data_IF_502533457093
#
_entry.id   IF_502533457093
#
_cell.length_a   1.000
_cell.length_b   1.000
_cell.length_c   1.000
_cell.angle_alpha   90.00
_cell.angle_beta   90.00
_cell.angle_gamma   90.00
#
_symmetry.space_group_name_H-M   'P 1'
#
loop_
_entity.id
_entity.type
_entity.pdbx_description
1 polymer ?
#
# COMPACT_ATOMS: atom_id res chain seq x y z
N UNK A 1 0.27 61.40 -25.64
CA UNK A 1 -0.71 60.24 -26.30
C UNK A 1 -0.01 59.56 -27.30
N UNK A 2 -0.24 58.73 -27.31
CA UNK A 2 -0.01 58.04 -29.26
C UNK A 2 -1.56 58.40 -29.97
N UNK A 3 -1.71 58.79 -30.90
CA UNK A 3 -1.20 58.54 -31.51
C UNK A 3 -1.67 58.06 -33.10
N UNK A 4 -1.69 58.32 -34.33
CA UNK A 4 -2.22 58.06 -35.02
C UNK A 4 -1.96 58.08 -36.91
N UNK A 5 -2.03 57.35 -37.63
CA UNK A 5 -2.73 57.38 -39.20
C UNK A 5 -1.22 57.54 -40.17
N UNK A 6 -1.48 56.87 -41.33
CA UNK A 6 -1.00 57.12 -42.91
C UNK A 6 0.20 57.59 -43.36
N UNK A 7 0.45 56.67 -43.62
CA UNK A 7 1.15 56.04 -44.80
C UNK A 7 0.86 57.56 -46.30
N UNK A 8 2.20 57.85 -46.51
CA UNK A 8 1.53 58.40 -48.13
C UNK A 8 3.29 57.99 -48.75
N UNK A 9 3.24 57.07 -49.96
CA UNK A 9 4.46 56.56 -50.08
C UNK A 9 4.78 57.30 -51.46
N UNK A 10 5.61 57.17 -52.59
CA UNK A 10 5.90 57.38 -53.77
C UNK A 10 6.25 59.01 -53.96
N UNK A 11 7.31 59.78 -55.01
CA UNK A 11 8.30 58.82 -55.39
C UNK A 11 9.18 59.73 -56.30
N UNK A 12 10.59 58.90 -56.50
CA UNK A 12 11.59 59.47 -57.16
C UNK A 12 12.95 58.70 -57.20
N UNK A 13 13.17 57.58 -57.88
CA UNK A 13 14.52 57.75 -59.12
C UNK A 13 15.87 58.35 -58.65
N UNK A 14 17.38 57.66 -59.06
CA UNK A 14 17.41 56.25 -59.98
C UNK A 14 18.58 55.71 -59.96
N UNK A 15 18.85 54.36 -60.67
CA UNK A 15 20.30 53.90 -60.38
C UNK A 15 21.50 53.63 -60.89
N UNK A 16 22.42 53.40 -60.36
CA UNK A 16 23.87 52.46 -61.94
C UNK A 16 24.36 51.63 -60.58
N UNK A 17 24.71 50.36 -60.61
CA UNK A 17 25.59 50.01 -61.96
C UNK A 17 25.33 48.30 -62.57
N UNK A 18 25.93 48.04 -63.47
CA UNK A 18 26.44 46.50 -63.98
C UNK A 18 25.87 45.34 -63.79
N UNK A 19 25.05 44.68 -64.21
CA UNK A 19 25.11 43.36 -64.70
C UNK A 19 25.59 43.32 -65.90
N UNK A 20 26.16 42.19 -66.98
CA UNK A 20 26.27 40.43 -66.63
C UNK A 20 27.21 40.05 -67.41
N UNK A 21 27.41 38.63 -67.36
CA UNK A 21 27.31 37.87 -66.82
C UNK A 21 27.89 36.04 -67.18
N UNK A 22 28.42 35.14 -66.89
CA UNK A 22 28.85 33.69 -66.91
C UNK A 22 28.43 32.73 -66.27
N UNK A 23 27.38 31.93 -67.11
CA UNK A 23 26.67 30.94 -66.26
C UNK A 23 28.10 29.71 -65.93
N UNK A 24 27.40 28.49 -64.42
CA UNK A 24 26.75 27.80 -64.17
C UNK A 24 26.87 27.35 -62.77
N UNK A 25 26.23 26.54 -62.17
CA UNK A 25 24.87 25.92 -62.67
C UNK A 25 23.73 26.21 -61.33
N UNK A 26 22.82 26.10 -60.78
CA UNK A 26 21.39 26.33 -59.33
C UNK A 26 22.27 25.41 -58.68
N UNK A 27 22.44 26.52 -57.65
CA UNK A 27 22.69 25.79 -56.00
C UNK A 27 21.39 25.52 -55.35
N UNK A 28 21.14 24.72 -54.62
CA UNK A 28 20.03 24.14 -54.12
C UNK A 28 19.98 24.99 -53.02
N UNK A 29 18.60 25.31 -52.47
CA UNK A 29 18.09 26.11 -50.84
C UNK A 29 18.83 25.34 -49.77
N UNK A 30 18.78 25.92 -48.30
CA UNK A 30 18.92 25.22 -47.23
C UNK A 30 17.90 23.88 -46.82
N UNK A 31 18.66 22.90 -46.70
CA UNK A 31 17.89 21.46 -46.56
C UNK A 31 16.48 21.95 -45.33
N UNK A 32 15.33 21.30 -45.55
CA UNK A 32 14.63 21.55 -44.89
C UNK A 32 14.99 20.57 -43.59
N UNK A 33 14.70 21.67 -42.88
CA UNK A 33 15.31 20.74 -41.14
C UNK A 33 14.11 19.45 -41.29
N UNK A 34 14.28 18.55 -41.17
CA UNK A 34 13.00 17.46 -40.77
C UNK A 34 12.48 17.71 -39.65
N UNK A 35 11.09 17.43 -39.56
CA UNK A 35 10.31 17.72 -38.34
C UNK A 35 10.75 16.48 -37.74
N UNK A 36 11.72 16.59 -36.61
CA UNK A 36 11.69 15.71 -35.66
C UNK A 36 10.42 15.84 -35.22
N UNK A 37 9.67 14.39 -35.34
CA UNK A 37 8.96 14.02 -33.84
C UNK A 37 9.34 13.82 -32.56
N UNK A 38 8.66 15.16 -31.99
CA UNK A 38 9.27 15.13 -30.52
C UNK A 38 7.82 14.41 -29.57
N UNK A 39 8.64 13.12 -29.77
CA UNK A 39 8.22 12.19 -29.17
C UNK A 39 7.70 12.91 -27.67
N UNK A 40 6.14 12.97 -27.47
CA UNK A 40 5.34 13.04 -26.57
C UNK A 40 5.49 12.32 -25.13
N UNK A 41 6.59 12.98 -24.32
CA UNK A 41 7.21 12.26 -23.24
C UNK A 41 6.04 10.92 -22.96
N UNK A 42 6.32 9.50 -22.61
CA UNK A 42 5.97 8.49 -22.20
C UNK A 42 4.45 8.56 -21.63
N UNK A 43 5.35 9.37 -20.20
CA UNK A 43 3.57 9.77 -19.06
C UNK A 43 2.93 10.43 -19.80
N UNK A 44 2.72 10.88 -20.99
CA UNK A 44 1.38 11.94 -21.58
C UNK A 44 0.10 11.01 -21.85
N UNK A 45 -1.19 11.06 -21.44
CA UNK A 45 -2.13 10.32 -21.60
C UNK A 45 -1.89 9.15 -20.80
N UNK A 46 -0.89 8.73 -19.90
CA UNK A 46 -0.65 7.30 -19.05
C UNK A 46 -1.28 7.31 -18.31
N UNK A 47 -1.44 8.24 -17.23
CA UNK A 47 -2.35 8.62 -16.38
C UNK A 47 -3.77 8.45 -16.93
N UNK A 48 -4.11 8.48 -17.74
CA UNK A 48 -5.85 8.22 -18.26
C UNK A 48 -6.35 7.04 -18.48
N UNK A 49 -5.11 6.72 -19.93
CA UNK A 49 -4.86 5.24 -20.21
C UNK A 49 -5.67 4.05 -19.00
N UNK A 50 -4.64 4.73 -17.70
CA UNK A 50 -4.11 3.70 -16.72
C UNK A 50 -5.41 3.68 -15.61
N UNK A 51 -6.48 4.38 -15.80
CA UNK A 51 -7.96 5.03 -15.32
C UNK A 51 -8.56 4.38 -16.04
N UNK A 52 -8.66 4.22 -17.01
CA UNK A 52 -9.81 4.07 -18.47
C UNK A 52 -9.56 1.96 -18.36
N UNK A 53 -8.39 1.52 -18.51
CA UNK A 53 -8.20 0.23 -17.90
C UNK A 53 -9.13 -0.49 -16.76
N UNK A 54 -8.38 0.40 -15.45
CA UNK A 54 -9.03 0.16 -14.51
C UNK A 54 -10.63 0.31 -14.17
N UNK A 55 -11.36 0.86 -14.99
CA UNK A 55 -12.63 1.52 -15.57
C UNK A 55 -13.42 0.05 -16.17
N UNK A 56 -12.84 -0.13 -17.51
CA UNK A 56 -13.04 -1.15 -18.10
C UNK A 56 -12.80 -2.82 -18.16
N UNK A 57 -12.02 -2.82 -17.46
CA UNK A 57 -11.49 -4.44 -17.18
C UNK A 57 -11.23 -4.83 -15.36
N UNK A 58 -11.82 -3.64 -15.06
CA UNK A 58 -11.46 -3.60 -13.11
C UNK A 58 -10.25 -3.99 -12.34
N UNK A 59 -10.06 -4.53 -11.14
CA UNK A 59 -8.68 -4.55 -10.36
C UNK A 59 -7.68 -5.05 -10.85
N UNK A 60 -8.42 -6.71 -10.67
CA UNK A 60 -7.42 -7.48 -11.19
C UNK A 60 -6.31 -7.30 -13.26
N UNK A 61 -7.11 -6.12 -13.47
CA UNK A 61 -6.23 -6.13 -14.86
C UNK A 61 -5.21 -4.79 -14.56
N UNK A 62 -4.72 -4.68 -13.55
CA UNK A 62 -3.66 -4.30 -12.78
C UNK A 62 -2.50 -4.31 -12.04
N UNK A 63 -1.66 -4.56 -12.61
CA UNK A 63 -0.88 -5.51 -11.76
C UNK A 63 -0.37 -4.34 -10.60
N UNK A 64 0.31 -5.01 -9.04
CA UNK A 64 0.81 -3.82 -8.22
C UNK A 64 1.39 -2.61 -8.43
N UNK A 65 2.23 -2.28 -9.04
CA UNK A 65 2.76 -1.15 -9.40
C UNK A 65 1.96 0.13 -10.40
N UNK A 66 1.63 -1.02 -11.31
CA UNK A 66 0.40 0.47 -11.81
C UNK A 66 -0.76 0.91 -11.00
N UNK A 67 -1.31 -0.53 -9.73
CA UNK A 67 -2.31 0.22 -8.66
C UNK A 67 -1.78 1.22 -8.01
N UNK A 68 0.04 1.25 -7.38
CA UNK A 68 0.33 1.60 -7.07
C UNK A 68 0.40 2.86 -7.65
N UNK A 69 0.87 3.32 -8.45
CA UNK A 69 0.80 4.79 -9.78
C UNK A 69 -0.11 5.35 -9.89
N UNK A 70 -2.20 4.08 -9.80
CA UNK A 70 -3.20 5.07 -9.41
C UNK A 70 -3.19 5.77 -8.30
N UNK A 71 -2.60 4.88 -7.15
CA UNK A 71 -3.26 5.85 -6.31
C UNK A 71 -2.22 7.01 -6.01
N UNK A 72 -0.70 6.68 -6.34
CA UNK A 72 0.29 8.47 -6.19
C UNK A 72 -0.61 9.52 -7.02
N UNK A 73 -1.34 9.04 -8.55
CA UNK A 73 -1.63 9.93 -8.89
C UNK A 73 -2.73 10.86 -8.34
N UNK A 74 -3.14 10.76 -7.75
CA UNK A 74 -4.22 11.45 -6.31
C UNK A 74 -3.06 12.46 -5.55
N UNK A 75 -2.33 11.41 -4.94
CA UNK A 75 -1.30 12.55 -3.95
C UNK A 75 -0.29 13.40 -4.27
N UNK A 76 0.29 12.42 -5.36
CA UNK A 76 0.89 13.98 -6.66
C UNK A 76 0.90 14.26 -7.65
N UNK A 77 -0.34 15.38 -7.36
CA UNK A 77 -0.68 15.96 -8.79
C UNK A 77 0.35 16.64 -9.80
N UNK A 78 0.31 16.40 -10.88
CA UNK A 78 1.06 17.29 -11.71
C UNK A 78 2.44 16.59 -11.94
N UNK A 79 2.73 15.42 -11.62
CA UNK A 79 3.71 14.56 -12.02
C UNK A 79 3.77 13.18 -12.32
N UNK A 80 4.96 12.93 -12.90
CA UNK A 80 5.18 11.63 -13.01
C UNK A 80 5.17 10.54 -12.32
N UNK A 81 4.56 9.67 -11.46
CA UNK A 81 4.17 9.18 -10.68
C UNK A 81 4.82 7.29 -10.54
N UNK A 82 5.59 7.17 -11.61
CA UNK A 82 6.13 5.43 -11.96
C UNK A 82 7.78 5.26 -11.59
N UNK A 83 8.03 6.25 -11.60
CA UNK A 83 9.60 6.16 -10.83
C UNK A 83 9.02 6.50 -9.62
N UNK A 84 8.17 6.66 -8.59
CA UNK A 84 7.80 6.64 -7.62
C UNK A 84 7.04 5.25 -7.07
N UNK A 85 6.62 5.21 -7.39
CA UNK A 85 5.66 3.49 -7.92
C UNK A 85 6.74 2.39 -7.58
N UNK A 86 7.93 2.38 -8.79
CA UNK A 86 9.09 1.34 -8.84
C UNK A 86 10.06 1.26 -7.63
N UNK A 87 10.12 2.78 -7.54
CA UNK A 87 11.01 3.34 -6.31
C UNK A 87 10.52 2.74 -5.05
N UNK A 88 9.33 2.57 -4.45
CA UNK A 88 8.57 2.07 -3.72
C UNK A 88 8.57 0.35 -3.58
N UNK A 89 8.47 0.12 -4.75
CA UNK A 89 8.00 -1.83 -4.42
C UNK A 89 9.40 -2.12 -4.59
N UNK A 90 10.72 -1.62 -5.54
CA UNK A 90 11.93 -2.29 -5.33
C UNK A 90 12.60 -1.69 -4.03
N UNK A 91 12.10 -0.91 -2.69
CA UNK A 91 12.60 -1.05 -1.58
C UNK A 91 11.99 -1.66 -1.01
N UNK A 92 10.83 -1.74 -1.06
CA UNK A 92 9.63 -2.24 -0.01
C UNK A 92 9.36 -4.26 -0.27
N UNK A 93 9.34 -4.36 -1.34
CA UNK A 93 8.71 -5.45 -2.18
C UNK A 93 7.50 -5.49 -2.89
N UNK A 94 6.39 -5.74 -1.98
CA UNK A 94 4.71 -6.01 -2.23
C UNK A 94 4.17 -4.75 -2.07
N UNK A 95 3.20 -4.69 -2.81
CA UNK A 95 2.09 -3.15 -2.68
C UNK A 95 2.00 -3.50 -1.18
N UNK A 96 1.28 -4.66 -0.29
CA UNK A 96 1.14 -4.56 0.86
C UNK A 96 2.25 -4.10 1.86
N UNK A 97 3.67 -4.34 1.72
CA UNK A 97 4.72 -4.04 2.45
C UNK A 97 4.83 -2.60 2.60
N UNK A 98 4.81 -1.98 1.03
CA UNK A 98 5.17 -0.47 0.58
C UNK A 98 3.67 0.08 1.93
N UNK A 99 2.53 -0.51 1.69
CA UNK A 99 1.15 0.21 2.35
C UNK A 99 1.53 -0.54 4.17
N UNK A 100 2.36 -1.26 4.47
CA UNK A 100 2.63 -1.41 5.74
C UNK A 100 3.94 -0.66 6.58
N UNK A 101 4.70 -0.46 5.30
CA UNK A 101 5.96 0.45 6.01
C UNK A 101 6.00 1.76 6.59
N UNK A 102 7.24 1.41 8.26
CA UNK A 102 6.80 2.99 8.79
C UNK A 102 7.18 4.55 8.05
N UNK A 103 6.25 4.98 7.93
CA UNK A 103 5.99 6.66 7.71
C UNK A 103 7.70 7.11 7.52
N UNK A 104 8.55 6.52 8.52
CA UNK A 104 9.68 7.43 8.07
C UNK A 104 10.67 6.44 6.92
N UNK A 105 10.21 5.57 6.85
CA UNK A 105 11.21 4.87 6.02
C UNK A 105 10.38 5.01 4.40
N UNK A 106 9.35 5.47 4.04
CA UNK A 106 8.30 5.96 3.10
C UNK A 106 9.10 7.41 2.97
N UNK A 107 9.31 7.90 3.50
CA UNK A 107 9.59 9.30 3.32
C UNK A 107 11.06 9.39 2.75
N UNK A 108 11.81 8.02 3.36
CA UNK A 108 13.34 8.03 2.08
C UNK A 108 12.72 7.81 0.73
N UNK A 109 11.97 7.24 0.46
CA UNK A 109 11.71 7.23 -1.28
C UNK A 109 11.73 8.44 -1.60
N UNK A 110 12.65 9.30 -2.78
CA UNK A 110 12.02 10.43 -3.47
C UNK A 110 10.92 10.63 -4.37
N UNK A 111 10.29 11.52 -3.78
CA UNK A 111 8.73 12.00 -4.29
C UNK A 111 7.72 11.23 -3.09
N UNK A 112 8.05 11.04 -2.25
CA UNK A 112 7.16 10.50 -1.07
C UNK A 112 7.49 11.64 -0.07
N UNK A 113 6.89 12.67 -0.28
CA UNK A 113 6.50 13.82 0.92
C UNK A 113 5.71 13.11 2.11
N UNK A 114 6.30 13.82 3.40
CA UNK A 114 5.07 13.67 4.66
C UNK A 114 3.47 13.24 4.16
N UNK A 115 2.98 14.06 3.35
CA UNK A 115 1.32 14.53 3.16
C UNK A 115 1.23 13.20 1.99
N UNK A 116 2.27 12.10 1.36
CA UNK A 116 2.15 10.66 0.54
C UNK A 116 2.28 10.12 1.36
N UNK A 117 3.29 9.98 2.52
CA UNK A 117 2.67 8.85 3.21
C UNK A 117 2.45 8.87 4.45
N UNK A 118 1.72 10.22 5.17
CA UNK A 118 0.27 10.10 5.68
C UNK A 118 -0.81 9.31 5.00
N UNK A 119 -1.32 9.92 3.64
CA UNK A 119 -1.93 9.47 2.86
C UNK A 119 -2.21 7.70 2.47
N UNK A 120 -0.98 7.35 2.32
CA UNK A 120 -0.79 5.58 2.27
C UNK A 120 -1.47 5.06 3.65
N UNK A 121 -0.93 5.78 4.28
CA UNK A 121 -1.95 5.49 6.28
C UNK A 121 -3.12 5.84 6.47
N UNK A 122 -3.29 6.46 5.66
CA UNK A 122 -4.58 6.48 5.76
C UNK A 122 -5.17 5.43 4.97
N UNK A 123 -5.40 5.07 3.66
CA UNK A 123 -5.78 4.19 3.01
C UNK A 123 -5.25 2.71 3.62
N UNK A 124 -3.90 2.39 4.44
CA UNK A 124 -3.81 0.81 5.11
C UNK A 124 -4.68 1.12 5.93
N UNK A 125 -4.44 1.91 6.98
CA UNK A 125 -6.28 2.32 8.26
C UNK A 125 -7.66 2.42 7.96
N UNK A 126 -8.21 2.98 6.19
CA UNK A 126 -9.23 2.43 5.81
C UNK A 126 -9.38 1.25 5.44
N UNK A 127 -8.61 0.66 4.59
CA UNK A 127 -8.40 -1.16 4.35
C UNK A 127 -8.69 -2.07 5.26
N UNK A 128 -7.88 -2.06 6.72
CA UNK A 128 -7.86 -3.03 7.66
C UNK A 128 -8.85 -2.17 8.57
N UNK A 129 -10.01 -1.30 8.49
CA UNK A 129 -10.99 -0.78 8.87
C UNK A 129 -12.25 -1.40 8.05
N UNK A 130 -12.17 -1.80 6.67
CA UNK A 130 -13.17 -2.07 6.26
C UNK A 130 -13.22 -3.73 6.46
N UNK A 131 -11.61 -4.33 6.16
CA UNK A 131 -11.70 -5.93 6.68
C UNK A 131 -12.34 -6.18 8.37
N UNK A 132 -12.08 -5.73 8.65
CA UNK A 132 -12.60 -5.77 10.36
C UNK A 132 -13.95 -5.17 10.16
N UNK A 133 -14.73 -4.59 9.53
CA UNK A 133 -16.20 -3.84 8.87
C UNK A 133 -16.80 -4.95 9.00
N UNK A 134 -16.44 -6.22 7.61
CA UNK A 134 -17.02 -6.96 7.38
C UNK A 134 -16.91 -8.69 8.12
N UNK A 135 -15.69 -8.30 9.41
CA UNK A 135 -15.87 -9.41 9.96
C UNK A 135 -16.96 -8.91 11.36
N UNK A 136 -16.87 -7.17 11.54
CA UNK A 136 -18.02 -7.15 12.70
C UNK A 136 -19.42 -8.13 12.51
N UNK A 137 -19.67 -8.86 13.03
CA UNK A 137 -21.32 -9.35 12.83
C UNK A 137 -21.44 -10.72 11.70
N UNK A 138 -20.07 -11.31 11.48
CA UNK A 138 -20.05 -12.62 10.30
C UNK A 138 -19.54 -13.63 11.16
N UNK A 139 -19.82 -15.04 10.95
CA UNK A 139 -19.02 -15.92 11.54
C UNK A 139 -17.87 -16.31 10.84
N UNK A 140 -16.64 -15.47 11.81
CA UNK A 140 -15.51 -16.05 10.81
C UNK A 140 -15.03 -17.06 10.62
N UNK A 141 -15.36 -18.10 11.58
CA UNK A 141 -15.13 -19.10 11.32
C UNK A 141 -15.97 -20.46 10.30
N UNK A 142 -16.50 -19.50 9.84
CA UNK A 142 -17.39 -19.96 8.24
C UNK A 142 -16.50 -20.68 7.36
N UNK A 143 -14.68 -20.07 7.29
CA UNK A 143 -14.02 -20.45 7.34
C UNK A 143 -12.88 -20.65 7.61
N UNK A 144 -11.72 -21.55 8.13
CA UNK A 144 -10.30 -20.95 8.24
C UNK A 144 -9.42 -20.16 7.13
N UNK A 145 -9.51 -20.05 5.91
CA UNK A 145 -8.77 -19.62 4.98
C UNK A 145 -9.72 -17.92 5.36
N UNK A 146 -10.87 -17.39 4.90
CA UNK A 146 -11.02 -15.90 5.79
C UNK A 146 -10.29 -15.45 7.26
N UNK A 147 -10.44 -16.27 8.14
CA UNK A 147 -9.77 -15.89 9.11
C UNK A 147 -8.39 -15.26 8.89
N UNK A 148 -7.59 -16.47 8.18
CA UNK A 148 -5.49 -15.96 7.81
C UNK A 148 -5.63 -14.96 6.80
N UNK A 149 -6.70 -14.94 5.92
CA UNK A 149 -6.68 -13.66 5.03
C UNK A 149 -6.97 -12.19 5.83
N UNK A 150 -7.75 -12.39 7.00
CA UNK A 150 -8.10 -11.76 7.98
C UNK A 150 -7.05 -10.88 8.90
N UNK A 151 -6.56 -12.02 9.46
CA UNK A 151 -5.35 -11.70 10.05
C UNK A 151 -4.12 -11.11 9.67
N UNK A 152 -4.06 -11.78 8.17
CA UNK A 152 -2.74 -11.32 7.32
C UNK A 152 -2.75 -10.07 6.73
N UNK A 153 -4.03 -9.59 6.80
CA UNK A 153 -4.73 -8.19 6.33
C UNK A 153 -4.18 -7.13 7.30
N UNK A 154 -4.58 -7.08 8.57
CA UNK A 154 -4.31 -7.11 9.40
C UNK A 154 -2.94 -6.45 10.21
N UNK A 155 -2.60 -7.89 9.93
CA UNK A 155 -0.71 -7.55 10.70
C UNK A 155 0.48 -7.92 10.00
N UNK A 156 0.22 -8.45 8.62
CA UNK A 156 1.44 -9.29 7.86
C UNK A 156 2.41 -8.21 7.68
N UNK A 157 2.45 -6.78 7.77
CA UNK A 157 3.61 -5.53 7.66
C UNK A 157 3.12 -4.76 8.47
N UNK A 158 2.99 -4.78 9.56
CA UNK A 158 3.28 -4.03 10.76
C UNK A 158 4.51 -4.19 11.03
N UNK A 159 5.56 -3.16 11.29
CA UNK A 159 6.52 -3.49 11.79
C UNK A 159 6.91 -3.19 13.43
N UNK A 160 6.04 -3.44 13.70
CA UNK A 160 5.60 -3.33 15.06
C UNK A 160 5.70 -5.15 15.65
N UNK A 161 5.59 -5.33 17.24
CA UNK A 161 5.03 -7.07 17.24
C UNK A 161 3.58 -6.43 17.72
N UNK A 162 2.44 -7.00 17.52
CA UNK A 162 1.38 -6.88 18.38
C UNK A 162 0.71 -8.05 18.54
N UNK A 163 0.24 -8.46 20.14
CA UNK A 163 -0.57 -9.57 20.37
C UNK A 163 -1.93 -8.75 20.41
N UNK A 164 -2.70 -9.97 19.53
CA UNK A 164 -4.14 -9.94 19.52
C UNK A 164 -4.79 -10.96 19.65
N UNK A 165 -6.07 -10.53 20.77
CA UNK A 165 -7.42 -11.92 20.81
C UNK A 165 -8.71 -11.40 20.02
N UNK A 166 -8.84 -12.51 19.68
CA UNK A 166 -10.08 -12.46 18.91
C UNK A 166 -11.31 -13.35 19.63
N UNK A 167 -12.37 -12.36 20.03
CA UNK A 167 -13.21 -13.17 21.58
C UNK A 167 -14.82 -13.56 20.52
N UNK A 168 -14.62 -14.55 20.76
CA UNK A 168 -15.62 -15.50 19.98
C UNK A 168 -16.83 -16.08 21.16
N UNK A 169 -18.07 -16.20 20.39
CA UNK A 169 -19.30 -16.45 21.37
C UNK A 169 -19.57 -17.64 20.88
N UNK A 170 -20.97 -18.69 21.40
CA UNK A 170 -21.15 -19.59 21.91
C UNK A 170 -21.29 -20.35 20.35
N UNK A 171 -21.78 -19.93 19.15
CA UNK A 171 -21.78 -19.94 17.54
C UNK A 171 -20.47 -19.82 16.76
N UNK A 172 -19.35 -19.47 17.40
CA UNK A 172 -18.26 -18.96 17.01
C UNK A 172 -18.08 -17.54 15.85
N UNK A 173 -18.71 -16.91 16.57
CA UNK A 173 -19.09 -15.63 15.88
C UNK A 173 -18.19 -14.90 16.69
N UNK A 174 -17.88 -13.61 15.86
CA UNK A 174 -16.84 -12.47 16.88
C UNK A 174 -17.25 -11.48 17.08
N UNK A 175 -17.37 -11.67 18.82
CA UNK A 175 -17.70 -10.42 20.00
C UNK A 175 -16.52 -9.11 19.37
N UNK A 176 -15.30 -9.12 19.84
CA UNK A 176 -14.24 -8.39 19.59
C UNK A 176 -13.40 -9.02 18.71
N UNK A 177 -12.19 -8.48 18.32
CA UNK A 177 -10.85 -8.20 17.70
C UNK A 177 -10.29 -6.67 18.56
N UNK A 178 -9.46 -7.65 19.77
CA UNK A 178 -8.55 -6.31 20.21
C UNK A 178 -7.16 -6.31 20.12
N UNK A 179 -6.24 -5.13 20.33
CA UNK A 179 -5.36 -5.71 20.40
C UNK A 179 -4.63 -5.37 21.54
N UNK A 180 -4.22 -6.69 22.34
CA UNK A 180 -3.95 -6.14 23.97
C UNK A 180 -2.55 -5.64 24.05
N UNK A 181 -1.59 -5.98 22.77
CA UNK A 181 -0.51 -5.41 23.17
C UNK A 181 0.43 -4.72 21.99
N UNK A 182 0.87 -3.63 21.70
CA UNK A 182 1.52 -3.27 20.70
C UNK A 182 3.18 -2.81 20.98
N UNK A 183 3.92 -3.51 20.90
CA UNK A 183 5.59 -3.85 21.75
C UNK A 183 6.80 -3.10 20.55
N UNK A 184 7.95 -3.05 20.82
CA UNK A 184 9.17 -2.53 20.48
C UNK A 184 10.10 -3.25 21.16
N UNK A 185 10.86 -4.58 20.58
CA UNK A 185 12.01 -5.03 21.54
C UNK A 185 11.81 -6.02 22.27
N UNK A 186 11.38 -4.84 24.05
CA UNK A 186 11.62 -5.54 24.87
C UNK A 186 10.05 -5.77 25.19
N UNK A 187 9.71 -7.06 25.41
CA UNK A 187 8.45 -7.37 25.56
C UNK A 187 8.00 -6.98 26.68
N UNK A 188 7.09 -6.49 26.89
CA UNK A 188 5.83 -6.53 28.34
C UNK A 188 5.35 -7.44 27.97
N UNK A 189 5.20 -8.40 29.17
CA UNK A 189 4.61 -9.97 28.89
C UNK A 189 2.95 -9.86 28.81
N UNK A 190 2.69 -10.42 28.31
CA UNK A 190 0.81 -11.38 27.92
C UNK A 190 0.51 -11.62 29.37
N UNK A 191 -0.15 -11.27 30.32
CA UNK A 191 -0.70 -11.87 31.59
C UNK A 191 -2.04 -12.51 31.13
N UNK A 192 -2.16 -13.79 31.28
CA UNK A 192 -3.10 -14.87 31.14
C UNK A 192 -4.54 -14.60 32.07
N UNK A 193 -4.24 -13.70 32.76
CA UNK A 193 -5.27 -13.02 33.87
C UNK A 193 -6.10 -11.72 33.45
N UNK A 194 -5.51 -11.21 32.44
CA UNK A 194 -6.18 -10.06 31.37
C UNK A 194 -6.61 -10.13 30.84
N UNK A 195 -6.05 -11.34 29.77
CA UNK A 195 -6.63 -12.19 28.67
C UNK A 195 -8.19 -12.84 29.20
N UNK A 196 -8.19 -13.83 30.15
CA UNK A 196 -9.06 -14.20 31.14
C UNK A 196 -10.29 -13.33 31.23
N UNK A 197 -9.36 -12.29 32.12
CA UNK A 197 -10.82 -11.21 32.75
C UNK A 197 -11.53 -10.44 31.45
N UNK A 198 -10.54 -10.43 30.09
CA UNK A 198 -11.38 -9.73 29.32
C UNK A 198 -12.27 -10.64 28.09
N UNK A 199 -12.10 -11.75 27.99
CA UNK A 199 -12.92 -12.46 27.91
C UNK A 199 -14.02 -12.80 28.51
N UNK A 200 -14.31 -12.80 29.85
CA UNK A 200 -15.43 -13.00 30.70
C UNK A 200 -15.97 -11.00 30.80
N UNK A 201 -15.54 -10.64 30.86
CA UNK A 201 -16.12 -9.01 30.55
C UNK A 201 -16.69 -9.05 29.37
N UNK A 202 -16.42 -10.04 28.17
CA UNK A 202 -17.33 -10.04 26.78
C UNK A 202 -18.10 -10.84 27.04
N UNK A 203 -18.20 -12.07 27.81
CA UNK A 203 -18.52 -13.10 27.71
C UNK A 203 -18.65 -14.29 26.58
N UNK A 204 -17.18 -13.92 26.39
CA UNK A 204 -16.87 -14.83 25.64
C UNK A 204 -16.61 -16.35 26.01
N UNK A 205 -16.89 -17.33 24.90
CA UNK A 205 -16.93 -18.76 25.14
C UNK A 205 -15.89 -19.43 24.45
N UNK A 206 -15.24 -18.63 23.90
CA UNK A 206 -13.79 -19.08 22.92
C UNK A 206 -12.97 -18.00 22.57
N UNK A 207 -11.00 -18.28 22.61
CA UNK A 207 -10.41 -17.22 21.98
C UNK A 207 -9.74 -17.60 21.31
N UNK A 208 -9.10 -17.06 20.02
CA UNK A 208 -8.16 -16.94 19.09
C UNK A 208 -7.26 -16.04 19.54
N UNK A 209 -6.04 -16.62 19.76
CA UNK A 209 -4.53 -15.66 19.74
C UNK A 209 -3.97 -15.41 19.01
N UNK A 210 -3.69 -14.00 18.14
CA UNK A 210 -2.76 -13.69 16.95
C UNK A 210 -1.48 -13.06 17.52
N UNK A 211 -0.37 -13.50 16.86
CA UNK A 211 1.04 -12.16 17.10
C UNK A 211 0.85 -12.50 15.56
N UNK A 212 2.07 -11.56 15.66
CA UNK A 212 3.41 -11.52 14.13
C UNK A 212 4.41 -11.02 14.50
N UNK A 213 5.26 -11.58 13.75
CA UNK A 213 6.29 -11.61 13.80
C UNK A 213 7.03 -10.32 12.66
N UNK A 214 7.54 -9.39 12.86
CA UNK A 214 8.03 -8.36 11.80
C UNK A 214 9.19 -8.58 11.14
N UNK A 215 9.99 -9.72 11.41
CA UNK A 215 11.41 -10.76 10.58
C UNK A 215 10.70 -11.40 9.51
N UNK A 216 9.29 -11.53 9.56
CA UNK A 216 8.48 -12.27 9.08
C UNK A 216 8.43 -13.79 8.73
N UNK A 217 9.44 -14.58 9.56
CA UNK A 217 9.13 -16.06 10.16
C UNK A 217 8.29 -16.23 10.98
N UNK A 218 7.20 -16.82 10.66
CA UNK A 218 6.44 -17.31 11.60
C UNK A 218 6.05 -18.53 12.60
N UNK A 219 7.72 -18.92 12.80
CA UNK A 219 7.87 -19.81 13.93
C UNK A 219 7.59 -19.77 15.05
N UNK A 220 7.05 -20.57 15.91
CA UNK A 220 6.75 -19.94 17.11
C UNK A 220 8.27 -20.11 18.17
N UNK A 221 8.23 -19.12 18.82
CA UNK A 221 9.37 -18.97 20.17
C UNK A 221 8.86 -19.93 21.11
N UNK A 222 9.67 -20.54 21.90
CA UNK A 222 9.68 -21.25 23.46
C UNK A 222 8.97 -20.43 24.09
N UNK A 223 8.97 -19.09 23.90
CA UNK A 223 8.25 -18.33 25.14
C UNK A 223 6.67 -17.61 24.56
N UNK A 224 6.18 -17.96 23.50
CA UNK A 224 5.18 -18.22 22.82
C UNK A 224 4.24 -19.32 23.25
N UNK A 225 4.93 -20.61 22.96
CA UNK A 225 4.48 -21.51 23.65
C UNK A 225 4.52 -22.19 24.86
N UNK A 226 5.21 -21.66 25.97
CA UNK A 226 5.04 -21.41 27.34
C UNK A 226 3.92 -20.45 27.67
N UNK A 227 3.58 -19.18 27.22
CA UNK A 227 2.92 -18.21 27.73
C UNK A 227 1.05 -18.63 27.08
N UNK A 228 1.51 -19.46 25.88
CA UNK A 228 -0.01 -20.12 25.46
C UNK A 228 -0.67 -21.35 26.01
N UNK A 229 0.36 -21.88 26.55
CA UNK A 229 -0.04 -22.96 27.76
C UNK A 229 -0.44 -22.58 29.11
N UNK A 230 0.12 -21.30 29.60
CA UNK A 230 -0.43 -20.64 30.96
C UNK A 230 -2.02 -20.02 30.85
N UNK A 231 -1.66 -19.51 29.33
CA UNK A 231 -3.32 -19.41 29.27
C UNK A 231 -4.39 -20.15 29.02
N UNK A 232 -4.16 -21.30 28.05
CA UNK A 232 -4.77 -22.22 28.23
C UNK A 232 -5.32 -22.66 29.47
N UNK A 233 -4.63 -23.57 30.38
CA UNK A 233 -4.73 -24.02 31.79
C UNK A 233 -5.51 -22.68 32.49
N UNK A 234 -5.56 -21.37 32.26
CA UNK A 234 -6.25 -20.42 33.09
C UNK A 234 -7.94 -20.44 32.47
N UNK A 235 -7.63 -20.39 31.36
CA UNK A 235 -9.09 -20.09 30.89
C UNK A 235 -10.06 -21.23 30.78
N UNK A 236 -9.41 -22.81 30.40
CA UNK A 236 -10.18 -24.32 31.02
C UNK A 236 -10.94 -24.14 31.93
N UNK A 237 -10.16 -23.54 32.86
CA UNK A 237 -11.58 -23.12 34.60
C UNK A 237 -12.49 -22.62 34.06
N UNK A 238 -12.50 -21.71 33.36
CA UNK A 238 -13.45 -20.88 33.13
C UNK A 238 -14.83 -21.25 32.39
N UNK A 239 -14.08 -21.84 31.39
CA UNK A 239 -15.34 -22.69 30.50
C UNK A 239 -15.00 -22.18 29.29
N UNK A 240 -13.59 -21.39 28.83
CA UNK A 240 -13.36 -20.68 28.02
C UNK A 240 -12.30 -20.95 26.99
N UNK A 241 -13.29 -21.83 26.05
CA UNK A 241 -11.75 -22.44 24.86
C UNK A 241 -11.03 -21.91 24.36
N UNK A 242 -9.04 -21.92 24.32
CA UNK A 242 -8.42 -21.47 23.51
C UNK A 242 -8.36 -22.02 21.93
N UNK A 243 -9.16 -21.25 20.61
CA UNK A 243 -8.99 -22.69 19.53
C UNK A 243 -7.68 -22.78 19.14
N UNK A 244 -7.28 -22.10 19.37
CA UNK A 244 -5.59 -22.08 18.22
C UNK A 244 -4.71 -20.84 18.93
N UNK A 245 -3.62 -20.66 18.59
CA UNK A 245 -2.70 -19.20 18.44
C UNK A 245 -2.17 -19.56 17.29
N UNK A 246 -1.94 -18.36 16.89
CA UNK A 246 -1.56 -18.21 15.15
C UNK A 246 -0.46 -17.13 14.99
N UNK A 247 0.62 -17.90 14.40
CA UNK A 247 1.74 -16.69 14.41
C UNK A 247 1.89 -15.89 12.58
N UNK A 248 1.82 -14.56 12.35
CA UNK A 248 1.25 -14.15 10.95
C UNK A 248 3.10 -13.70 10.74
N UNK A 249 3.55 -14.32 9.79
CA UNK A 249 4.60 -13.97 9.21
C UNK A 249 4.49 -12.92 7.59
N UNK A 250 5.60 -12.32 7.21
CA UNK A 250 4.92 -11.76 5.52
C UNK A 250 4.65 -12.98 4.48
N UNK A 251 5.35 -13.91 4.52
CA UNK A 251 4.96 -14.84 3.33
C UNK A 251 4.25 -15.81 3.63
N UNK A 252 3.76 -16.21 5.29
CA UNK A 252 3.24 -17.14 5.28
C UNK A 252 2.66 -17.31 7.16
N UNK A 253 2.10 -18.07 7.81
CA UNK A 253 1.52 -18.32 8.93
C UNK A 253 1.76 -19.68 9.38
N UNK A 254 1.94 -19.56 11.03
CA UNK A 254 1.96 -21.05 11.65
C UNK A 254 0.94 -20.96 12.59
N UNK A 255 -0.36 -22.40 13.28
CA UNK A 255 -1.18 -22.47 13.63
C UNK A 255 -0.87 -23.57 14.71
N UNK A 256 -0.38 -23.30 15.92
CA UNK A 256 0.29 -23.79 17.01
C UNK A 256 -0.16 -25.18 17.21
N UNK A 257 -1.69 -24.88 17.48
CA UNK A 257 -2.23 -26.49 17.36
C UNK A 257 -1.68 -27.27 16.46
N UNK A 258 -1.70 -26.64 15.02
CA UNK A 258 -1.66 -27.55 13.83
C UNK A 258 -0.32 -28.15 13.58
N UNK A 259 0.82 -27.50 14.52
CA UNK A 259 1.85 -27.89 15.03
C UNK A 259 2.13 -28.62 16.07
N UNK A 260 1.00 -29.11 16.48
CA UNK A 260 0.87 -30.25 17.66
C UNK A 260 1.53 -29.71 19.18
N UNK A 261 1.24 -28.52 19.47
CA UNK A 261 2.32 -27.28 20.32
C UNK A 261 1.58 -27.36 21.52
N UNK A 262 0.19 -27.40 21.46
CA UNK A 262 -0.80 -26.94 21.84
C UNK A 262 -2.32 -28.24 21.77
#
# INVERSE_FOLDING_TARGET
>A
MSGDDDERSFFAEKPAQLLATMHSPAKAGPPAKARGIEEKPHYLGHRDRLRERFASAGPDALPDYELLELLLFRLIPRADTKPVAKALLARFGTLAEVLGAPVGLLQEVKGVGPAVALDLKVITATAQRMARGEVHGREILSSWQQLLDYCRSAMAFEAREQFRILFLDKKNTLIADEVQQTGTVDHTPVYPREVVKRALELSATAIILVHNHPSGDPTPSRADIEMTKEIIDAAKRLGISVHDHIIIGRKGYSSMKGLLLI
#
